data_IF_180420884703
#
_entry.id   IF_180420884703
#
_cell.length_a   1.000
_cell.length_b   1.000
_cell.length_c   1.000
_cell.angle_alpha   90.00
_cell.angle_beta   90.00
_cell.angle_gamma   90.00
#
_symmetry.space_group_name_H-M   'P 1'
#
loop_
_entity.id
_entity.type
_entity.pdbx_description
1 polymer ?
#
# COMPACT_ATOMS: atom_id res chain seq x y z
N UNK A 1 -32.28 -44.64 -11.18
CA UNK A 1 -31.12 -43.98 -11.48
C UNK A 1 -30.69 -42.82 -12.06
N UNK A 2 -31.61 -41.60 -11.65
CA UNK A 2 -31.16 -40.46 -12.35
C UNK A 2 -31.39 -39.25 -11.56
N UNK A 3 -30.85 -39.40 -9.55
CA UNK A 3 -30.83 -38.17 -9.42
C UNK A 3 -29.61 -37.55 -8.78
N UNK A 4 -28.12 -38.68 -9.15
CA UNK A 4 -27.23 -38.43 -9.34
C UNK A 4 -26.43 -37.64 -10.03
N UNK A 5 -27.05 -37.60 -11.48
CA UNK A 5 -26.64 -36.47 -12.41
C UNK A 5 -27.34 -35.45 -12.21
N UNK A 6 -28.14 -34.86 -11.39
CA UNK A 6 -28.70 -33.82 -10.98
C UNK A 6 -27.83 -33.07 -10.08
N UNK A 7 -27.37 -34.06 -9.29
CA UNK A 7 -26.43 -33.38 -7.97
C UNK A 7 -25.28 -33.03 -8.49
N UNK A 8 -24.70 -33.53 -9.13
CA UNK A 8 -23.24 -33.11 -9.78
C UNK A 8 -23.63 -32.03 -10.91
N UNK A 9 -24.26 -31.52 -11.21
CA UNK A 9 -24.79 -30.05 -11.88
C UNK A 9 -25.26 -29.38 -10.95
N UNK A 10 -25.52 -29.20 -9.62
CA UNK A 10 -25.72 -28.15 -8.87
C UNK A 10 -24.37 -28.00 -8.34
N UNK A 11 -23.59 -29.23 -8.03
CA UNK A 11 -21.81 -28.84 -7.12
C UNK A 11 -21.51 -28.08 -8.05
N UNK A 12 -21.01 -28.59 -9.47
CA UNK A 12 -20.53 -27.79 -10.72
C UNK A 12 -20.83 -25.98 -10.78
N UNK A 13 -22.64 -25.56 -10.53
CA UNK A 13 -22.25 -24.31 -10.48
C UNK A 13 -22.11 -23.67 -9.09
N UNK A 14 -22.02 -24.30 -8.30
CA UNK A 14 -21.90 -23.29 -6.80
C UNK A 14 -19.41 -23.23 -7.13
N UNK A 15 -19.17 -24.02 -8.14
CA UNK A 15 -17.91 -23.92 -7.91
C UNK A 15 -17.10 -22.97 -9.03
N UNK A 16 -18.40 -22.15 -9.62
CA UNK A 16 -18.05 -21.54 -11.12
C UNK A 16 -17.35 -19.97 -9.79
N UNK A 17 -16.23 -19.83 -10.16
CA UNK A 17 -15.85 -18.19 -9.94
C UNK A 17 -16.14 -17.77 -9.12
N UNK A 18 -15.55 -18.08 -7.79
CA UNK A 18 -14.89 -16.92 -7.17
C UNK A 18 -14.72 -16.05 -7.98
N UNK A 19 -14.60 -15.32 -9.04
CA UNK A 19 -13.41 -14.79 -9.50
C UNK A 19 -12.71 -14.12 -8.78
N UNK A 20 -10.98 -14.14 -8.83
CA UNK A 20 -10.09 -13.86 -8.16
C UNK A 20 -10.48 -12.01 -8.01
N UNK A 21 -11.25 -11.61 -7.48
CA UNK A 21 -11.58 -10.32 -7.34
C UNK A 21 -10.30 -9.05 -7.45
N UNK A 22 -10.18 -8.75 -8.27
CA UNK A 22 -8.53 -8.08 -8.65
C UNK A 22 -8.42 -7.05 -7.45
N UNK A 23 -7.08 -7.28 -6.60
CA UNK A 23 -6.81 -6.76 -5.39
C UNK A 23 -7.03 -5.03 -5.89
N UNK A 24 -7.30 -4.23 -4.96
CA UNK A 24 -7.37 -2.91 -5.03
C UNK A 24 -6.14 -1.85 -3.93
N UNK A 25 -5.88 -1.16 -5.10
CA UNK A 25 -4.68 -0.42 -4.06
C UNK A 25 -5.31 0.68 -3.01
N UNK A 26 -4.84 0.54 -2.18
CA UNK A 26 -5.00 1.52 -0.86
C UNK A 26 -4.69 2.86 -1.11
N UNK A 27 -5.79 3.32 -1.49
CA UNK A 27 -5.57 4.87 -2.11
C UNK A 27 -5.56 5.04 -3.64
N UNK A 28 -6.54 4.67 -4.36
CA UNK A 28 -6.07 4.73 -6.36
C UNK A 28 -6.26 6.15 -6.93
N UNK A 29 -7.05 7.24 -5.63
CA UNK A 29 -7.65 8.23 -6.28
C UNK A 29 -6.63 9.70 -6.27
N UNK A 30 -5.27 9.16 -5.46
CA UNK A 30 -4.53 10.50 -5.01
C UNK A 30 -5.01 10.66 -3.35
N UNK A 31 -4.37 11.63 -2.49
CA UNK A 31 -4.53 11.91 -1.26
C UNK A 31 -3.97 13.35 -0.57
N UNK A 32 -5.14 13.67 -0.81
CA UNK A 32 -5.10 15.48 0.19
C UNK A 32 -5.42 15.67 1.47
N UNK A 33 -4.21 15.79 2.19
CA UNK A 33 -4.48 16.17 4.12
C UNK A 33 -2.99 16.02 4.70
N UNK A 34 -2.90 16.51 5.97
CA UNK A 34 -1.72 16.80 6.32
C UNK A 34 -1.01 15.07 7.13
N UNK A 35 -2.14 13.96 6.45
CA UNK A 35 -1.66 12.64 7.12
C UNK A 35 -2.47 11.87 6.36
N UNK A 36 -1.19 11.42 5.54
CA UNK A 36 -0.70 10.56 4.74
C UNK A 36 -0.85 9.18 4.81
N UNK A 37 -1.86 7.92 4.61
CA UNK A 37 -1.89 6.59 5.51
C UNK A 37 -1.35 5.46 4.39
N UNK A 38 -0.52 4.40 4.64
CA UNK A 38 0.19 3.99 3.90
C UNK A 38 -0.12 2.33 4.45
N UNK A 39 -0.92 1.60 3.25
CA UNK A 39 -1.46 -0.06 3.70
C UNK A 39 -1.55 -0.79 2.46
N UNK A 40 -1.13 -1.99 3.21
CA UNK A 40 -1.15 -3.13 1.65
C UNK A 40 -2.94 -2.66 0.85
N UNK A 41 -2.63 -3.51 -0.44
CA UNK A 41 -3.83 -3.46 -1.16
C UNK A 41 -4.40 -4.48 -0.61
N UNK A 42 -5.87 -4.69 -0.62
CA UNK A 42 -6.77 -5.73 -0.02
C UNK A 42 -8.35 -5.51 -1.14
N UNK A 43 -8.41 -7.20 -0.90
CA UNK A 43 -9.60 -7.12 -1.46
C UNK A 43 -10.45 -6.79 -1.35
N UNK A 44 -11.49 -5.84 -2.35
CA UNK A 44 -12.63 -4.88 -1.66
C UNK A 44 -13.68 -6.32 -1.19
N UNK A 45 -13.81 -7.70 -1.34
CA UNK A 45 -14.94 -8.51 -0.81
C UNK A 45 -14.04 -8.97 0.20
N UNK A 46 -14.74 -8.25 1.62
CA UNK A 46 -14.17 -8.54 3.08
C UNK A 46 -12.37 -8.14 3.33
N UNK A 47 -12.22 -6.58 2.35
CA UNK A 47 -10.56 -6.19 3.11
C UNK A 47 -9.53 -6.76 3.38
N UNK A 48 -9.49 -8.29 3.04
CA UNK A 48 -8.56 -8.98 3.37
C UNK A 48 -7.14 -8.03 2.48
N UNK A 49 -5.84 -8.44 3.36
CA UNK A 49 -4.70 -8.09 2.50
C UNK A 49 -4.81 -9.11 1.43
N UNK A 50 -4.23 -8.46 0.37
CA UNK A 50 -3.90 -8.95 -1.12
C UNK A 50 -2.34 -8.53 -1.71
N UNK A 51 -2.60 -9.04 -2.82
CA UNK A 51 -1.53 -8.08 -3.45
C UNK A 51 -2.02 -7.63 -4.93
N UNK A 52 -1.77 -6.94 -4.75
CA UNK A 52 -1.64 -5.84 -6.74
C UNK A 52 -0.62 -5.29 -6.70
N UNK A 53 -0.20 -5.43 -8.14
CA UNK A 53 1.44 -5.16 -8.51
C UNK A 53 1.03 -4.11 -9.81
N UNK A 54 1.70 -2.86 -9.63
CA UNK A 54 2.19 -2.24 -8.51
C UNK A 54 1.26 -0.97 -8.27
N UNK A 55 1.26 -1.06 -6.63
CA UNK A 55 0.54 0.12 -5.93
C UNK A 55 1.01 1.45 -6.31
N UNK A 56 0.67 2.65 -6.39
CA UNK A 56 1.23 3.79 -6.23
C UNK A 56 0.40 4.93 -6.24
N UNK A 57 0.20 6.06 -5.21
CA UNK A 57 -0.80 7.28 -5.46
C UNK A 57 0.30 8.53 -4.68
N UNK A 58 -0.38 9.74 -5.51
CA UNK A 58 0.78 10.78 -5.05
C UNK A 58 -0.34 11.12 -3.69
N UNK A 59 0.69 11.82 -2.63
CA UNK A 59 -0.19 12.55 -1.26
C UNK A 59 0.18 14.23 -1.60
N UNK A 60 -0.66 14.88 -1.35
CA UNK A 60 -0.53 16.39 -1.54
C UNK A 60 -0.96 17.23 -0.18
N UNK A 61 0.27 17.61 1.09
CA UNK A 61 -0.22 18.36 2.09
C UNK A 61 -1.33 19.15 2.01
N UNK A 62 -1.47 19.98 0.74
CA UNK A 62 -2.84 20.52 0.79
C UNK A 62 -2.40 22.01 0.45
N UNK A 63 -1.46 22.57 0.74
CA UNK A 63 -0.57 23.81 0.70
C UNK A 63 0.42 23.61 0.73
N UNK A 64 1.37 24.81 0.01
CA UNK A 64 2.98 24.48 -0.55
C UNK A 64 3.81 25.13 1.30
N UNK A 65 3.01 25.61 2.17
CA UNK A 65 3.41 25.79 3.07
C UNK A 65 3.56 24.45 4.32
N UNK A 66 3.08 23.38 4.13
CA UNK A 66 3.39 22.45 4.89
C UNK A 66 4.21 21.01 3.88
N UNK A 67 5.11 20.59 4.34
CA UNK A 67 5.98 19.98 3.59
C UNK A 67 5.67 18.38 4.53
N UNK A 68 6.15 17.25 3.72
CA UNK A 68 5.86 16.01 4.70
C UNK A 68 7.54 15.90 5.50
N UNK A 69 7.58 15.69 6.92
CA UNK A 69 8.43 15.37 7.66
C UNK A 69 8.35 14.31 8.23
N UNK A 70 7.22 13.69 8.62
CA UNK A 70 7.52 12.50 9.52
C UNK A 70 7.17 11.37 9.04
N UNK A 71 7.66 9.75 9.45
CA UNK A 71 7.27 8.93 8.85
C UNK A 71 6.97 8.16 10.01
N UNK A 72 6.00 7.20 9.87
CA UNK A 72 6.09 6.24 10.94
C UNK A 72 5.75 4.86 10.14
N UNK A 73 6.08 3.39 10.19
CA UNK A 73 5.86 2.85 9.46
C UNK A 73 5.80 1.22 10.47
N UNK A 74 5.09 0.25 9.63
CA UNK A 74 4.82 -0.81 10.21
C UNK A 74 4.70 -2.32 9.42
N UNK A 75 6.00 -3.37 9.28
CA UNK A 75 5.51 -4.70 8.20
C UNK A 75 4.83 -5.42 9.92
N UNK A 76 3.34 -5.81 9.59
CA UNK A 76 3.03 -6.25 10.54
C UNK A 76 3.24 -7.86 11.00
N UNK A 77 2.89 -8.43 9.28
CA UNK A 77 2.86 -9.83 9.07
C UNK A 77 3.71 -9.54 7.79
N UNK A 78 4.95 -10.47 7.45
CA UNK A 78 5.74 -10.29 6.27
C UNK A 78 5.75 -11.98 5.96
N UNK A 79 6.01 -12.33 4.55
CA UNK A 79 5.74 -13.47 4.05
C UNK A 79 6.77 -13.95 3.12
N UNK A 80 7.85 -13.32 3.63
CA UNK A 80 9.51 -13.34 2.48
C UNK A 80 8.67 -13.47 1.11
N UNK A 81 7.47 -12.46 0.63
CA UNK A 81 7.72 -12.69 -0.62
C UNK A 81 8.28 -11.07 -1.25
N UNK A 82 9.18 -10.68 -0.25
CA UNK A 82 9.63 -9.52 -0.81
C UNK A 82 8.70 -8.11 -0.46
N UNK A 83 8.79 -7.25 -0.24
CA UNK A 83 8.48 -5.59 -0.39
C UNK A 83 9.16 -4.52 0.33
N UNK A 84 8.95 -3.70 -1.19
CA UNK A 84 9.17 -2.75 -0.69
C UNK A 84 8.55 -1.28 -1.00
N UNK A 85 8.35 -0.58 0.20
CA UNK A 85 7.90 0.76 -0.17
C UNK A 85 8.85 2.22 -0.13
N UNK A 86 9.07 2.65 -1.86
CA UNK A 86 9.36 4.06 -1.85
C UNK A 86 8.63 5.22 -1.97
N UNK A 87 9.31 5.95 -1.34
CA UNK A 87 8.24 7.54 -1.27
C UNK A 87 9.63 8.06 -2.28
N UNK A 88 8.96 9.17 -2.62
CA UNK A 88 9.42 10.06 -4.05
C UNK A 88 9.25 11.58 -3.66
N UNK A 89 9.78 12.51 -3.63
CA UNK A 89 9.77 14.07 -3.20
C UNK A 89 8.85 14.56 -4.71
N UNK A 90 8.00 14.94 -4.54
CA UNK A 90 7.31 15.53 -6.01
C UNK A 90 5.97 14.22 -6.44
N UNK A 91 5.75 14.41 -7.82
CA UNK A 91 4.78 13.25 -8.18
C UNK A 91 5.18 12.31 -8.98
N UNK A 92 6.27 12.18 -9.04
CA UNK A 92 7.14 11.51 -9.94
C UNK A 92 7.90 10.14 -9.27
N UNK A 93 8.24 9.31 -10.05
CA UNK A 93 9.14 7.87 -9.50
C UNK A 93 10.34 7.34 -9.98
N UNK A 94 10.61 8.09 -10.85
CA UNK A 94 11.77 8.01 -11.70
C UNK A 94 13.34 8.55 -10.96
N UNK A 95 13.17 9.25 -9.81
CA UNK A 95 14.48 9.52 -8.94
C UNK A 95 14.68 8.79 -7.85
N UNK A 96 15.68 9.23 -7.11
CA UNK A 96 15.83 8.52 -5.75
C UNK A 96 14.98 8.77 -4.86
N UNK A 97 14.46 7.38 -4.56
CA UNK A 97 13.45 7.89 -3.31
C UNK A 97 14.10 8.54 -1.94
N UNK A 98 13.57 9.26 -1.20
CA UNK A 98 13.67 9.63 -0.06
C UNK A 98 13.32 8.90 0.96
N UNK A 99 12.97 8.05 0.77
CA UNK A 99 12.93 6.77 1.44
C UNK A 99 12.26 5.64 0.90
N UNK A 100 13.14 4.56 1.26
CA UNK A 100 12.90 3.33 0.88
C UNK A 100 12.81 2.21 1.78
N UNK A 101 12.21 1.50 2.20
CA UNK A 101 11.57 0.65 2.95
C UNK A 101 11.44 -0.56 2.73
N UNK A 102 12.47 -1.91 2.97
CA UNK A 102 12.56 -3.23 2.69
C UNK A 102 11.32 -3.92 3.66
N UNK A 103 11.23 -5.07 3.24
CA UNK A 103 9.81 -5.79 4.12
C UNK A 103 10.67 -6.25 5.06
N UNK A 104 9.97 -6.39 6.55
CA UNK A 104 10.32 -6.17 7.50
C UNK A 104 11.16 -4.90 8.33
N UNK A 105 11.40 -3.85 7.25
CA UNK A 105 11.14 -2.83 8.08
C UNK A 105 11.16 -1.73 8.47
N UNK A 106 10.92 -1.57 9.75
CA UNK A 106 10.08 -0.49 10.17
C UNK A 106 10.69 0.57 10.51
N UNK A 107 9.36 1.60 10.78
CA UNK A 107 10.01 3.05 10.68
C UNK A 107 9.33 3.49 12.65
N UNK A 108 9.86 3.31 13.03
CA UNK A 108 9.51 4.18 14.84
C UNK A 108 9.95 5.12 14.75
N UNK A 109 9.40 5.95 15.92
CA UNK A 109 9.99 7.12 16.60
C UNK A 109 11.19 7.16 17.14
N UNK A 110 12.38 8.01 16.41
CA UNK A 110 13.72 7.89 16.57
C UNK A 110 14.30 7.75 15.74
N UNK A 111 14.00 6.83 15.19
CA UNK A 111 14.35 5.97 13.32
C UNK A 111 14.98 7.23 12.73
N UNK A 112 16.00 7.32 11.65
CA UNK A 112 16.57 8.33 10.86
C UNK A 112 15.37 8.11 9.68
N UNK A 113 15.30 7.20 9.51
CA UNK A 113 13.46 7.32 8.28
C UNK A 113 12.76 7.52 8.99
N UNK A 114 12.38 8.33 10.59
CA UNK A 114 11.14 8.93 11.02
C UNK A 114 11.28 10.31 10.75
N UNK A 115 12.39 10.66 10.36
CA UNK A 115 12.76 12.29 10.41
C UNK A 115 12.35 12.11 8.62
N UNK A 116 11.84 12.84 7.95
CA UNK A 116 12.16 13.06 6.94
C UNK A 116 12.20 14.77 6.37
N UNK A 117 12.43 14.94 5.05
CA UNK A 117 12.22 16.50 4.81
C UNK A 117 12.46 16.43 3.27
N UNK A 118 10.63 16.62 2.64
CA UNK A 118 10.71 16.70 1.45
C UNK A 118 10.67 18.34 1.29
N UNK A 119 11.01 18.51 0.04
CA UNK A 119 11.10 19.54 -0.38
C UNK A 119 9.83 20.16 -0.92
N UNK A 120 8.92 19.15 -1.58
CA UNK A 120 7.32 19.66 -2.21
C UNK A 120 6.57 19.22 -1.40
N UNK A 121 5.09 19.59 -1.25
CA UNK A 121 4.18 19.56 -0.66
C UNK A 121 3.53 18.11 -1.05
N UNK A 122 4.26 17.78 -2.47
CA UNK A 122 3.76 16.41 -2.51
C UNK A 122 4.73 15.31 -3.04
N UNK A 123 4.69 14.40 -2.36
CA UNK A 123 5.23 13.02 -2.65
C UNK A 123 4.43 11.88 -3.00
N UNK A 124 5.37 10.89 -3.75
CA UNK A 124 4.16 10.04 -4.83
C UNK A 124 4.64 8.60 -3.39
N UNK A 125 3.92 8.14 -3.10
CA UNK A 125 4.44 6.70 -2.25
C UNK A 125 4.31 5.46 -3.03
N UNK A 126 4.66 4.44 -3.47
CA UNK A 126 4.62 3.04 -4.37
C UNK A 126 4.66 2.25 -3.14
N UNK A 127 4.32 1.06 -3.80
CA UNK A 127 4.44 -0.56 -3.32
C UNK A 127 4.48 -1.23 -4.16
N UNK A 128 5.67 -2.46 -3.87
CA UNK A 128 5.85 -3.36 -5.07
C UNK A 128 6.34 -4.64 -3.77
N UNK A 129 6.40 -6.05 -4.69
CA UNK A 129 6.96 -7.46 -3.80
C UNK A 129 6.97 -7.81 -5.02
N UNK A 130 7.76 -9.55 -4.96
CA UNK A 130 8.12 -10.16 -6.10
C UNK A 130 6.88 -11.54 -5.90
N UNK A 131 7.20 -12.03 -4.60
CA UNK A 131 6.53 -12.81 -4.82
C UNK A 131 4.40 -12.90 -4.63
N UNK A 132 3.65 -13.85 -4.59
CA UNK A 132 2.12 -13.67 -4.78
C UNK A 132 1.73 -13.72 -3.24
N UNK A 133 2.25 -14.12 -2.06
CA UNK A 133 1.65 -13.85 -0.50
C UNK A 133 1.29 -12.63 0.02
N UNK A 134 0.70 -12.52 0.55
CA UNK A 134 0.57 -10.85 1.03
C UNK A 134 0.85 -10.10 2.08
N UNK A 135 1.94 -9.56 2.76
CA UNK A 135 2.22 -8.60 3.39
C UNK A 135 1.02 -7.98 4.02
N UNK A 136 1.39 -7.91 5.50
CA UNK A 136 0.57 -7.00 5.92
C UNK A 136 1.26 -5.92 6.68
N UNK A 137 1.01 -4.34 6.38
CA UNK A 137 1.58 -3.12 6.76
C UNK A 137 1.08 -2.15 7.17
N UNK A 138 1.27 -1.42 7.39
CA UNK A 138 0.44 -0.06 7.67
C UNK A 138 1.34 1.44 8.27
N UNK A 139 1.25 2.21 7.75
CA UNK A 139 2.21 3.64 8.05
C UNK A 139 1.33 4.81 8.03
N UNK A 140 1.88 6.05 8.34
CA UNK A 140 1.67 7.34 8.06
C UNK A 140 2.93 8.02 7.90
N UNK A 141 2.46 8.93 6.75
CA UNK A 141 3.33 10.33 6.38
C UNK A 141 2.86 11.37 6.87
N UNK A 142 3.37 12.26 7.57
CA UNK A 142 2.87 13.42 8.26
C UNK A 142 3.32 14.88 7.46
N UNK A 143 2.72 15.86 7.48
CA UNK A 143 2.82 17.20 6.87
C UNK A 143 3.12 18.16 7.72
N UNK A 144 4.00 18.88 8.40
CA UNK A 144 3.69 20.13 9.18
C UNK A 144 4.48 21.59 8.94
N UNK A 145 4.16 22.44 9.44
CA UNK A 145 5.18 23.82 8.87
C UNK A 145 6.39 24.03 9.38
N UNK A 146 7.12 23.64 8.04
CA UNK A 146 8.62 24.08 7.87
C UNK A 146 9.06 24.77 9.30
N UNK A 147 10.12 24.13 9.86
CA UNK A 147 9.97 25.04 11.37
C UNK A 147 11.76 25.42 10.91
#
# INVERSE_FOLDING_TARGET
MMWWKLAVFAAAVFLTETEASTCTCYESGNYTGRSAPISNPYNPDGFSPCYAAPCSYVAYSGDENHIWTRLTFHWGTTTNSGGLIKIFDGTDITGTPIILLNEGENVLSGSTKSQIKSTSSRITITYSQTGTDSNVFYGVMKAIPPQ
#
